data_IF_356992292929
#
_entry.id   IF_356992292929
#
_cell.length_a   1.000
_cell.length_b   1.000
_cell.length_c   1.000
_cell.angle_alpha   90.00
_cell.angle_beta   90.00
_cell.angle_gamma   90.00
#
_symmetry.space_group_name_H-M   'P 1'
#
loop_
_entity.id
_entity.type
_entity.pdbx_description
1 polymer ?
#
# COMPACT_ATOMS: atom_id res chain seq x y z
N UNK A 1 -12.46 -15.58 0.86
CA UNK A 1 -11.03 -15.00 1.62
C UNK A 1 -9.87 -15.06 0.66
N UNK A 2 -9.61 -13.95 0.58
CA UNK A 2 -8.02 -13.77 -0.75
C UNK A 2 -6.74 -14.01 0.45
N UNK A 3 -6.06 -15.06 0.71
CA UNK A 3 -4.81 -15.41 0.99
C UNK A 3 -3.81 -14.40 -0.41
N UNK A 4 -2.81 -13.69 0.73
CA UNK A 4 -1.94 -13.36 -0.02
C UNK A 4 -0.33 -13.99 0.51
N UNK A 5 0.80 -14.49 -0.59
CA UNK A 5 1.88 -14.88 -0.20
C UNK A 5 3.45 -14.11 -0.83
N UNK A 6 4.32 -13.51 0.00
CA UNK A 6 5.48 -13.21 -0.52
C UNK A 6 6.55 -14.28 -0.59
N UNK A 7 7.08 -14.50 -1.51
CA UNK A 7 7.34 -15.40 -1.87
C UNK A 7 9.16 -14.75 -2.03
N UNK A 8 10.42 -14.94 -1.05
CA UNK A 8 11.40 -14.51 -1.87
C UNK A 8 12.17 -14.92 -3.06
N UNK A 9 12.09 -13.94 -3.82
CA UNK A 9 12.92 -13.56 -5.17
C UNK A 9 14.47 -14.32 -4.98
N UNK A 10 15.03 -15.10 -5.38
CA UNK A 10 16.74 -15.62 -5.57
C UNK A 10 17.76 -14.09 -6.17
N UNK A 11 16.65 -12.84 -6.67
CA UNK A 11 17.80 -11.53 -6.81
C UNK A 11 18.22 -11.18 -5.79
N UNK A 12 19.30 -9.86 -6.62
CA UNK A 12 19.78 -9.01 -5.54
C UNK A 12 19.61 -7.73 -5.61
N UNK A 13 18.10 -7.48 -6.33
CA UNK A 13 16.85 -6.69 -6.35
C UNK A 13 16.59 -6.74 -5.42
N UNK A 14 15.74 -5.60 -4.65
CA UNK A 14 14.31 -5.66 -3.72
C UNK A 14 13.04 -6.03 -4.54
N UNK A 15 12.40 -6.64 -4.04
CA UNK A 15 10.81 -6.95 -4.64
C UNK A 15 9.88 -5.62 -4.11
N UNK A 16 9.96 -5.15 -3.28
CA UNK A 16 9.38 -4.20 -2.85
C UNK A 16 9.79 -2.50 -2.63
N UNK A 17 8.86 -1.72 -3.29
CA UNK A 17 9.44 -0.39 -3.72
C UNK A 17 8.60 0.62 -2.98
N UNK A 18 9.46 1.47 -1.97
CA UNK A 18 8.17 2.96 -1.90
C UNK A 18 9.40 4.11 -2.47
N UNK A 19 8.37 5.07 -3.26
CA UNK A 19 9.67 6.15 -4.19
C UNK A 19 8.54 6.98 -3.70
N UNK A 20 8.92 7.97 -3.78
CA UNK A 20 8.04 9.76 -4.42
C UNK A 20 8.89 9.58 -5.80
N UNK A 21 7.04 10.40 -6.32
CA UNK A 21 7.29 10.67 -8.01
C UNK A 21 6.23 11.98 -8.32
N UNK A 22 6.79 12.81 -9.41
CA UNK A 22 5.85 13.28 -9.88
C UNK A 22 4.58 12.50 -10.50
N UNK A 23 3.45 13.43 -10.45
CA UNK A 23 2.21 12.73 -10.92
C UNK A 23 2.23 12.49 -12.71
N UNK A 24 2.85 14.16 -12.98
CA UNK A 24 2.98 13.60 -14.84
C UNK A 24 3.83 12.81 -15.13
N UNK A 25 4.79 11.91 -14.64
CA UNK A 25 5.60 10.62 -14.84
C UNK A 25 4.47 9.38 -14.73
N UNK A 26 3.70 9.27 -14.20
CA UNK A 26 2.69 8.17 -13.79
C UNK A 26 1.75 8.16 -15.23
N UNK A 27 1.69 9.08 -16.00
CA UNK A 27 0.52 8.56 -16.79
C UNK A 27 -0.38 8.66 -16.34
N UNK A 28 -1.55 10.10 -16.08
CA UNK A 28 -2.63 10.23 -16.02
C UNK A 28 -3.66 9.43 -15.21
N UNK A 29 -3.51 8.07 -14.33
CA UNK A 29 -4.31 7.63 -13.69
C UNK A 29 -4.60 8.37 -12.09
N UNK A 30 -3.57 9.77 -11.62
CA UNK A 30 -4.48 10.87 -10.47
C UNK A 30 -4.03 11.79 -11.32
N UNK A 31 -4.13 11.80 -13.18
CA UNK A 31 -4.64 13.47 -12.73
C UNK A 31 -6.09 14.11 -12.80
N UNK A 32 -6.02 14.83 -12.20
CA UNK A 32 -7.45 15.31 -11.56
C UNK A 32 -7.74 14.74 -10.34
N UNK A 33 -7.11 13.68 -9.60
CA UNK A 33 -7.12 12.80 -8.81
C UNK A 33 -6.92 13.45 -7.45
N UNK A 34 -7.99 13.77 -6.15
CA UNK A 34 -7.50 13.80 -4.81
C UNK A 34 -6.84 13.14 -4.30
N UNK A 35 -5.66 12.26 -5.08
CA UNK A 35 -4.57 11.16 -3.97
C UNK A 35 -3.12 11.74 -3.81
N UNK A 36 -2.77 11.01 -2.93
CA UNK A 36 -1.02 11.70 -2.65
C UNK A 36 -0.78 9.96 -2.65
N UNK A 37 -1.13 8.92 -2.17
CA UNK A 37 -0.28 7.28 -2.47
C UNK A 37 -1.00 6.24 -3.43
N UNK A 38 -0.03 5.86 -3.80
CA UNK A 38 -0.23 4.87 -4.84
C UNK A 38 0.33 3.57 -4.96
N UNK A 39 -0.43 2.38 -4.63
CA UNK A 39 0.36 1.43 -5.15
C UNK A 39 0.20 -0.22 -6.37
N UNK A 40 0.78 -0.11 -6.77
CA UNK A 40 0.80 -1.38 -7.82
C UNK A 40 1.48 -2.83 -7.40
N UNK A 41 1.03 -3.40 -7.21
CA UNK A 41 1.27 -4.97 -6.60
C UNK A 41 1.20 -6.28 -8.23
N UNK A 42 2.16 -6.63 -8.20
CA UNK A 42 2.51 -7.68 -9.22
C UNK A 42 2.64 -8.92 -8.70
N UNK A 43 1.79 -10.38 -9.18
CA UNK A 43 1.68 -11.37 -8.99
C UNK A 43 1.69 -11.98 -10.22
N UNK A 44 2.23 -13.46 -9.43
CA UNK A 44 3.14 -14.53 -10.28
C UNK A 44 2.08 -14.82 -11.49
N UNK A 45 2.11 -15.52 -13.31
CA UNK A 45 1.01 -15.65 -14.12
C UNK A 45 0.61 -16.28 -13.40
N UNK A 46 0.80 -17.90 -12.64
CA UNK A 46 0.43 -19.12 -11.99
C UNK A 46 -0.24 -18.89 -10.84
N UNK A 47 -0.42 -17.89 -10.53
CA UNK A 47 -1.52 -17.52 -9.12
C UNK A 47 -1.31 -15.80 -8.94
N UNK A 48 -2.91 -15.11 -8.80
CA UNK A 48 -3.24 -13.79 -8.06
C UNK A 48 -3.27 -13.80 -6.73
N UNK A 49 -2.82 -14.78 -5.95
CA UNK A 49 -2.37 -14.51 -4.75
C UNK A 49 -1.28 -14.83 -4.14
N UNK A 50 -0.18 -15.12 -5.42
CA UNK A 50 1.46 -14.87 -4.85
C UNK A 50 2.00 -13.53 -5.06
N UNK A 51 2.19 -13.10 -4.51
CA UNK A 51 2.64 -11.37 -4.66
C UNK A 51 3.81 -11.72 -5.37
N UNK A 52 4.36 -10.82 -6.15
CA UNK A 52 5.80 -11.29 -7.22
C UNK A 52 6.54 -9.84 -6.74
N UNK A 53 6.11 -9.02 -6.54
CA UNK A 53 6.52 -7.46 -5.73
C UNK A 53 5.43 -6.29 -6.14
N UNK A 54 5.61 -5.15 -5.47
CA UNK A 54 4.98 -4.27 -5.29
C UNK A 54 5.72 -3.03 -5.62
N UNK A 55 5.23 -1.72 -6.03
CA UNK A 55 6.07 -0.78 -5.99
C UNK A 55 4.48 0.53 -5.58
N UNK A 56 5.21 1.58 -4.60
CA UNK A 56 4.46 2.33 -3.96
C UNK A 56 4.90 3.71 -4.31
N UNK A 57 4.28 4.49 -4.67
CA UNK A 57 4.60 6.06 -4.87
C UNK A 57 3.73 6.74 -3.85
N UNK A 58 4.30 7.64 -3.52
CA UNK A 58 3.85 8.97 -2.75
C UNK A 58 4.07 10.43 -3.87
N UNK A 59 2.81 10.68 -3.96
CA UNK A 59 2.73 11.51 -5.15
C UNK A 59 3.12 13.17 -4.88
N UNK A 60 4.23 13.73 -5.24
CA UNK A 60 4.34 14.78 -4.77
C UNK A 60 3.84 15.79 -5.10
N UNK A 61 3.32 15.66 -6.42
CA UNK A 61 2.80 17.52 -6.75
C UNK A 61 1.09 17.37 -6.10
N UNK A 62 1.15 16.57 -5.47
CA UNK A 62 -0.67 16.32 -4.87
C UNK A 62 -0.18 16.77 -3.08
N UNK A 63 1.07 15.98 -2.93
CA UNK A 63 1.62 16.63 -1.30
C UNK A 63 2.19 17.86 -1.28
N UNK A 64 2.18 18.59 -2.05
CA UNK A 64 2.48 20.16 -1.93
C UNK A 64 1.32 21.11 -2.17
N UNK A 65 0.35 20.23 -3.66
CA UNK A 65 -1.06 21.24 -3.72
C UNK A 65 -1.77 21.05 -2.22
N UNK A 66 -1.86 20.18 -1.41
CA UNK A 66 -2.47 19.88 -0.56
C UNK A 66 -1.95 20.14 0.89
N UNK A 67 -0.74 19.99 0.81
CA UNK A 67 -0.05 20.99 2.24
C UNK A 67 0.42 19.69 3.44
N UNK A 68 0.49 18.40 2.71
CA UNK A 68 0.44 17.14 3.22
C UNK A 68 1.46 17.25 4.22
N UNK A 69 1.00 17.06 5.76
CA UNK A 69 1.84 17.00 6.36
C UNK A 69 3.26 16.25 7.17
N UNK A 70 4.04 16.17 7.40
CA UNK A 70 5.24 14.92 7.82
C UNK A 70 3.91 13.67 7.92
N UNK A 71 3.44 13.52 9.32
CA UNK A 71 2.68 12.87 10.17
C UNK A 71 1.38 12.13 8.93
N UNK A 72 1.14 12.91 8.62
CA UNK A 72 0.22 12.64 7.09
C UNK A 72 1.01 11.54 5.95
N UNK A 73 2.35 12.50 5.71
CA UNK A 73 2.94 11.75 4.60
C UNK A 73 3.47 10.13 5.10
N UNK A 74 3.89 10.08 6.54
CA UNK A 74 4.21 8.84 7.29
C UNK A 74 3.07 7.64 6.95
N UNK A 75 2.04 8.21 7.34
CA UNK A 75 0.97 7.53 7.80
C UNK A 75 0.28 7.12 6.08
N UNK A 76 0.13 7.77 5.14
CA UNK A 76 0.29 7.73 3.60
C UNK A 76 1.23 6.34 2.98
N UNK A 77 2.68 6.58 3.17
CA UNK A 77 3.78 5.68 3.46
C UNK A 77 3.49 3.97 4.30
N UNK A 78 2.46 4.08 5.18
CA UNK A 78 2.59 3.05 5.94
C UNK A 78 1.31 2.36 5.62
N UNK A 79 0.27 3.24 5.18
CA UNK A 79 -0.69 2.31 4.09
C UNK A 79 -0.43 1.85 2.94
N UNK A 80 0.48 2.42 1.58
CA UNK A 80 0.77 2.18 0.51
C UNK A 80 1.47 0.99 1.11
N UNK A 81 2.45 0.34 1.84
CA UNK A 81 3.34 -0.77 2.47
C UNK A 81 2.10 -1.19 3.11
N UNK A 82 0.92 -1.57 3.29
CA UNK A 82 -0.15 -2.41 3.75
C UNK A 82 -0.45 -2.95 2.93
N UNK A 83 -0.90 -1.96 1.08
CA UNK A 83 -1.25 -2.73 0.26
C UNK A 83 0.11 -4.17 -0.47
N UNK A 84 0.97 -3.12 -0.35
CA UNK A 84 2.70 -3.78 -0.77
C UNK A 84 2.29 -5.08 -0.19
N UNK A 85 1.83 -5.38 1.24
CA UNK A 85 1.99 -6.28 1.46
C UNK A 85 0.58 -7.13 1.27
N UNK A 86 -0.64 -7.41 0.34
CA UNK A 86 -1.65 -7.76 0.15
C UNK A 86 -2.83 -7.35 1.41
N UNK A 87 -2.99 -5.74 1.67
CA UNK A 87 -4.11 -5.71 3.14
C UNK A 87 -4.76 -5.02 1.88
N UNK A 88 -6.28 -5.17 1.57
CA UNK A 88 -7.37 -3.85 1.01
C UNK A 88 -7.80 -2.53 2.31
N UNK A 89 -7.93 -2.10 1.63
CA UNK A 89 -8.72 -0.51 2.34
C UNK A 89 -9.50 -1.57 3.61
N UNK A 90 -9.52 -0.54 4.62
CA UNK A 90 -11.20 -1.02 6.00
C UNK A 90 -11.65 0.42 5.60
N UNK A 91 -12.54 0.36 6.26
CA UNK A 91 -13.79 1.53 6.16
C UNK A 91 -13.73 2.09 7.78
N UNK A 92 -13.20 1.46 8.41
CA UNK A 92 -12.97 1.82 9.99
C UNK A 92 -11.89 2.46 10.12
N UNK A 93 -12.18 4.15 9.86
CA UNK A 93 -11.49 5.09 10.37
C UNK A 93 -10.19 5.11 11.43
N UNK A 94 -10.17 4.02 12.33
CA UNK A 94 -8.84 3.76 13.61
C UNK A 94 -7.86 3.40 12.19
N UNK A 95 -7.94 3.09 11.26
CA UNK A 95 -7.50 1.82 10.73
C UNK A 95 -6.28 2.74 9.88
N UNK A 96 -4.91 1.68 9.75
CA UNK A 96 -3.81 2.60 8.57
C UNK A 96 -4.15 2.26 7.60
N UNK A 97 -5.35 1.26 7.13
CA UNK A 97 -6.02 1.00 5.80
C UNK A 97 -6.98 2.17 5.56
N UNK A 98 -7.58 2.67 6.67
CA UNK A 98 -8.43 3.77 6.19
C UNK A 98 -8.30 4.38 4.71
N UNK A 99 -9.16 4.64 3.67
CA UNK A 99 -8.26 5.20 2.66
C UNK A 99 -8.42 6.83 2.85
N UNK A 100 -8.79 7.29 3.38
CA UNK A 100 -8.62 8.89 3.67
C UNK A 100 -7.79 9.75 4.76
N UNK A 101 -7.23 10.44 4.20
CA UNK A 101 -6.20 11.39 5.02
C UNK A 101 -6.49 11.32 7.05
N UNK A 102 -6.01 10.88 7.54
CA UNK A 102 -6.23 10.92 8.87
C UNK A 102 -4.66 11.42 9.85
N UNK A 103 -4.59 12.17 11.41
CA UNK A 103 -3.74 12.01 12.01
C UNK A 103 -3.35 10.68 12.53
N UNK A 104 -3.74 9.80 12.65
CA UNK A 104 -3.78 8.54 13.28
C UNK A 104 -2.98 7.69 12.48
N UNK A 105 -1.74 7.57 13.24
CA UNK A 105 -0.35 6.78 12.79
C UNK A 105 -0.55 5.03 13.25
N UNK A 106 -0.98 4.73 14.23
CA UNK A 106 -1.43 3.90 15.32
C UNK A 106 -1.54 2.29 14.15
N UNK A 107 -0.70 1.26 14.31
CA UNK A 107 -1.47 0.30 14.12
C UNK A 107 -2.69 -0.15 14.71
N UNK A 108 -4.11 -0.13 14.33
CA UNK A 108 -5.12 -0.64 15.41
C UNK A 108 -5.26 -2.47 15.36
N UNK A 109 -5.67 -2.70 16.14
CA UNK A 109 -6.08 -4.30 16.38
C UNK A 109 -6.54 -5.29 15.48
N UNK A 110 -7.63 -4.31 14.57
CA UNK A 110 -8.03 -4.57 13.37
C UNK A 110 -7.30 -4.87 12.33
N UNK A 111 -6.30 -3.88 12.04
CA UNK A 111 -4.88 -3.90 10.87
C UNK A 111 -4.55 -5.03 11.45
N UNK A 112 -3.47 -5.82 12.75
CA UNK A 112 -2.95 -6.57 13.14
C UNK A 112 -4.15 -7.64 12.57
N UNK A 113 -5.39 -7.91 12.90
CA UNK A 113 -6.04 -9.28 12.47
C UNK A 113 -6.69 -9.32 11.11
N UNK A 114 -6.69 -8.04 10.38
CA UNK A 114 -6.57 -8.14 8.43
C UNK A 114 -5.31 -8.58 8.26
N UNK A 115 -3.91 -8.47 8.59
CA UNK A 115 -3.02 -8.81 8.21
C UNK A 115 -2.92 -10.23 8.61
N UNK A 116 -2.98 -10.70 9.54
CA UNK A 116 -3.36 -12.20 9.73
C UNK A 116 -4.36 -13.12 9.26
N UNK A 117 -4.94 -12.60 9.05
CA UNK A 117 -6.29 -13.39 8.14
C UNK A 117 -5.73 -13.52 6.61
N UNK A 118 -5.29 -12.24 6.27
CA UNK A 118 -4.24 -12.57 4.91
C UNK A 118 -3.53 -13.40 5.01
N UNK A 119 -2.69 -14.00 5.86
CA UNK A 119 -1.74 -14.70 5.78
C UNK A 119 -1.66 -16.19 6.14
N UNK A 120 -2.75 -16.46 7.12
CA UNK A 120 -2.82 -17.12 8.02
C UNK A 120 -4.00 -18.42 7.93
N UNK A 121 -4.41 -18.02 6.79
CA UNK A 121 -5.59 -19.06 6.41
C UNK A 121 -5.16 -19.99 5.34
N UNK A 122 -4.02 -20.57 6.03
CA UNK A 122 -3.27 -21.91 5.16
C UNK A 122 -4.03 -23.15 5.76
N UNK A 123 -5.07 -24.18 4.95
CA UNK A 123 -5.26 -24.94 5.30
C UNK A 123 -4.00 -26.07 4.80
N UNK A 124 -3.20 -26.71 5.40
CA UNK A 124 -2.43 -27.46 5.32
C UNK A 124 -2.87 -28.71 4.52
#
# INVERSE_FOLDING_TARGET
MHVVKFVSSGSEKPDIYLRQKSLKILGDYSSGKNVIGLTYTSYYKSSDTLVKGATSYLLTDNIKKFHITNGNLRRTAIHELGHAIGMKHNSKRPSIMYPYISNKISISSGDVKALYNTYHNLSY
#
